data_IF_432945436750
#
_entry.id   IF_432945436750
#
_cell.length_a   1.000
_cell.length_b   1.000
_cell.length_c   1.000
_cell.angle_alpha   90.00
_cell.angle_beta   90.00
_cell.angle_gamma   90.00
#
_symmetry.space_group_name_H-M   'P 1'
#
loop_
_entity.id
_entity.type
_entity.pdbx_description
1 polymer ?
#
# COMPACT_ATOMS: atom_id res chain seq x y z
N UNK A 1 20.16 9.18 -21.94
CA UNK A 1 19.96 9.00 -20.36
C UNK A 1 20.56 7.70 -20.25
N UNK A 2 21.64 7.31 -19.19
CA UNK A 2 21.86 6.03 -18.72
C UNK A 2 20.38 5.59 -18.31
N UNK A 3 20.03 4.51 -18.49
CA UNK A 3 18.95 3.66 -17.84
C UNK A 3 19.65 3.70 -16.88
N UNK A 4 18.25 3.62 -15.56
CA UNK A 4 18.68 3.41 -14.21
C UNK A 4 18.69 2.18 -13.71
N UNK A 5 19.23 1.82 -12.75
CA UNK A 5 19.77 0.70 -12.55
C UNK A 5 18.95 -0.51 -11.60
N UNK A 6 17.12 0.44 -11.18
CA UNK A 6 16.31 -0.49 -10.68
C UNK A 6 15.72 -0.76 -12.50
N UNK A 7 15.28 0.49 -13.11
CA UNK A 7 14.71 -0.27 -14.46
C UNK A 7 15.61 -1.28 -15.11
N UNK A 8 16.96 -1.15 -15.04
CA UNK A 8 18.03 -2.67 -15.68
C UNK A 8 17.66 -3.77 -15.19
N UNK A 9 17.25 -3.82 -13.86
CA UNK A 9 17.14 -4.72 -12.47
C UNK A 9 15.69 -5.89 -13.39
N UNK A 10 14.69 -4.81 -13.18
CA UNK A 10 13.35 -5.01 -13.62
C UNK A 10 12.99 -6.03 -14.74
N UNK A 11 13.99 -5.07 -15.88
CA UNK A 11 14.35 -5.71 -17.17
C UNK A 11 15.22 -7.02 -16.90
N UNK A 12 15.62 -7.49 -16.07
CA UNK A 12 16.48 -9.07 -16.29
C UNK A 12 17.90 -8.68 -17.08
N UNK A 13 18.02 -7.48 -16.83
CA UNK A 13 19.53 -6.78 -17.56
C UNK A 13 20.62 -6.81 -16.49
N UNK A 14 21.81 -6.58 -16.92
CA UNK A 14 22.22 -6.26 -15.57
C UNK A 14 22.95 -4.95 -15.14
N UNK A 15 22.64 -4.64 -13.77
CA UNK A 15 22.54 -3.30 -13.10
C UNK A 15 24.11 -2.79 -13.01
N UNK A 16 24.84 -1.83 -12.58
CA UNK A 16 26.04 -1.25 -12.67
C UNK A 16 26.02 -1.72 -10.83
N UNK A 17 25.20 -1.48 -10.13
CA UNK A 17 24.88 -1.79 -8.95
C UNK A 17 23.26 -2.34 -8.21
N UNK A 18 23.72 -3.27 -7.56
CA UNK A 18 22.40 -3.93 -7.05
C UNK A 18 21.26 -3.09 -6.58
N UNK A 19 20.28 -2.70 -7.39
CA UNK A 19 19.46 -1.82 -6.96
C UNK A 19 18.69 -2.21 -5.14
N UNK A 20 18.40 -1.07 -4.53
CA UNK A 20 17.82 -1.49 -3.09
C UNK A 20 16.61 -0.38 -3.27
N UNK A 21 16.05 -0.85 -2.17
CA UNK A 21 14.40 -0.80 -2.73
C UNK A 21 13.83 -1.21 -0.86
N UNK A 22 13.51 -0.20 -0.05
CA UNK A 22 13.12 -0.91 1.23
C UNK A 22 12.08 0.20 1.89
N UNK A 23 11.15 -0.23 2.02
CA UNK A 23 9.85 0.42 3.05
C UNK A 23 10.73 1.17 4.68
N UNK A 24 11.44 1.88 5.25
CA UNK A 24 11.53 2.36 5.99
C UNK A 24 10.90 2.94 7.22
N UNK A 25 10.86 2.29 8.18
CA UNK A 25 9.53 2.82 9.10
C UNK A 25 10.38 2.15 11.13
N UNK A 26 11.94 2.88 10.30
CA UNK A 26 12.28 3.10 12.29
C UNK A 26 12.71 4.17 11.90
N UNK A 27 12.05 5.35 12.72
CA UNK A 27 12.78 6.47 13.20
C UNK A 27 14.01 6.44 14.11
N UNK A 28 13.82 5.41 14.98
CA UNK A 28 14.81 5.26 16.09
C UNK A 28 16.05 4.60 15.50
N UNK A 29 16.16 3.76 14.61
CA UNK A 29 17.14 4.04 14.26
C UNK A 29 18.19 5.17 13.34
N UNK A 30 17.08 5.35 12.69
CA UNK A 30 17.95 7.17 11.82
C UNK A 30 18.62 7.52 12.86
N UNK A 31 17.87 7.99 14.01
CA UNK A 31 18.03 8.33 14.94
C UNK A 31 19.43 8.20 15.64
N UNK A 32 19.67 6.43 15.76
CA UNK A 32 21.01 6.33 16.07
C UNK A 32 22.15 5.82 14.94
N UNK A 33 21.61 6.29 13.81
CA UNK A 33 22.66 5.94 12.78
C UNK A 33 23.00 7.13 12.34
N UNK A 34 22.50 8.34 12.55
CA UNK A 34 23.12 10.01 12.58
C UNK A 34 23.71 10.54 13.68
N UNK A 35 22.88 10.42 14.73
CA UNK A 35 23.06 11.19 15.86
C UNK A 35 22.41 12.36 15.92
N UNK A 36 21.64 12.21 15.14
CA UNK A 36 20.60 13.44 15.18
C UNK A 36 19.23 13.02 15.23
N UNK A 37 18.56 13.56 16.39
CA UNK A 37 17.21 13.02 16.85
C UNK A 37 16.35 12.95 15.60
N UNK A 38 15.59 12.02 14.92
CA UNK A 38 14.04 12.28 14.28
C UNK A 38 13.36 13.03 14.61
N UNK A 39 13.14 12.78 15.66
CA UNK A 39 11.84 13.62 16.30
C UNK A 39 11.57 15.07 16.20
N UNK A 40 12.85 15.47 16.69
CA UNK A 40 13.44 17.04 16.80
C UNK A 40 13.70 17.87 15.65
N UNK A 41 14.53 16.92 14.80
CA UNK A 41 15.23 17.07 13.59
C UNK A 41 14.82 16.38 12.30
N UNK A 42 13.30 16.18 11.81
CA UNK A 42 13.17 14.86 10.48
C UNK A 42 14.08 14.90 9.32
N UNK A 43 13.80 16.08 9.00
CA UNK A 43 14.73 16.51 7.81
C UNK A 43 16.12 16.59 7.66
N UNK A 44 16.91 17.57 8.60
CA UNK A 44 18.52 17.05 8.93
C UNK A 44 18.67 15.51 8.83
N UNK A 45 17.55 14.74 10.27
CA UNK A 45 18.44 13.32 10.49
C UNK A 45 18.26 12.63 9.04
N UNK A 46 17.37 13.10 8.14
CA UNK A 46 17.25 12.19 6.96
C UNK A 46 18.06 12.78 5.43
N UNK A 47 18.21 13.72 5.79
CA UNK A 47 19.87 14.12 5.04
C UNK A 47 21.03 13.56 5.31
N UNK A 48 21.08 14.14 6.33
CA UNK A 48 22.71 13.13 7.10
C UNK A 48 22.58 11.51 6.53
N UNK A 49 21.18 11.13 6.54
CA UNK A 49 21.31 9.60 5.97
C UNK A 49 21.54 9.63 4.93
N UNK A 50 20.94 10.25 3.70
CA UNK A 50 21.27 9.95 2.43
C UNK A 50 22.86 10.53 2.19
N UNK A 51 23.81 11.83 2.96
CA UNK A 51 24.97 12.01 2.84
C UNK A 51 26.04 10.29 3.16
N UNK A 52 24.98 9.81 4.48
CA UNK A 52 26.19 8.59 4.70
C UNK A 52 25.63 7.42 4.05
N UNK A 53 24.50 7.24 3.84
CA UNK A 53 23.60 5.69 2.90
C UNK A 53 22.50 5.94 1.89
N UNK A 54 23.84 6.49 0.87
CA UNK A 54 22.95 7.35 -0.72
C UNK A 54 22.19 6.33 -0.95
N UNK A 55 22.38 4.76 -1.00
CA UNK A 55 22.47 3.76 -1.48
C UNK A 55 20.82 3.19 -0.78
N UNK A 56 20.06 3.75 0.33
CA UNK A 56 18.80 3.72 0.95
C UNK A 56 17.73 4.48 -0.15
N UNK A 57 18.66 5.49 -0.43
CA UNK A 57 17.35 6.09 -1.45
C UNK A 57 16.02 6.49 -0.84
N UNK A 58 16.13 6.87 0.15
CA UNK A 58 14.62 7.21 1.47
C UNK A 58 14.60 8.71 1.11
N UNK A 59 13.28 8.91 0.96
CA UNK A 59 12.30 10.49 1.19
C UNK A 59 12.65 11.42 1.88
N UNK A 60 13.16 12.25 1.85
CA UNK A 60 13.38 13.46 2.80
C UNK A 60 11.87 14.29 2.96
N UNK A 61 11.57 14.49 3.86
CA UNK A 61 10.44 15.34 4.93
C UNK A 61 10.65 16.98 4.12
N UNK A 62 9.51 17.26 3.55
CA UNK A 62 9.72 18.64 2.86
C UNK A 62 10.44 19.54 4.25
N UNK A 63 9.84 19.50 5.42
CA UNK A 63 9.97 20.23 6.61
C UNK A 63 11.12 19.84 7.56
N UNK A 64 11.65 20.86 8.66
CA UNK A 64 12.27 20.12 9.79
C UNK A 64 11.74 20.21 10.99
N UNK A 65 10.31 20.33 10.94
CA UNK A 65 9.51 20.32 12.08
C UNK A 65 9.68 19.65 12.80
N UNK A 66 9.27 19.43 14.49
CA UNK A 66 9.53 18.69 15.18
C UNK A 66 8.13 17.96 15.22
N UNK A 67 8.43 16.52 14.68
CA UNK A 67 6.98 15.70 15.06
C UNK A 67 7.14 14.89 16.74
N UNK A 68 5.70 14.70 17.18
CA UNK A 68 5.45 13.90 18.16
C UNK A 68 6.08 12.80 18.46
N UNK A 69 7.04 12.39 19.56
CA UNK A 69 7.08 10.96 19.75
C UNK A 69 5.68 9.88 20.11
N UNK A 70 6.17 8.62 19.29
CA UNK A 70 5.26 8.04 20.03
C UNK A 70 5.26 7.72 21.00
N UNK A 71 3.59 7.52 21.08
CA UNK A 71 3.08 6.61 22.65
C UNK A 71 3.89 5.36 23.27
N UNK A 72 3.80 4.36 21.99
CA UNK A 72 4.81 3.11 22.40
C UNK A 72 6.53 3.32 22.27
N UNK A 73 6.96 3.09 23.23
CA UNK A 73 8.47 3.00 23.33
C UNK A 73 9.19 1.46 22.64
N UNK A 74 7.78 0.63 22.32
CA UNK A 74 8.46 -0.80 21.86
C UNK A 74 9.68 -1.35 23.11
N UNK A 75 9.81 -1.03 24.34
CA UNK A 75 10.48 -1.37 25.08
C UNK A 75 9.47 -2.00 26.15
N UNK A 76 8.00 -2.00 26.60
CA UNK A 76 7.00 -2.61 27.16
C UNK A 76 5.62 -3.09 26.80
N UNK A 77 5.02 -2.21 26.40
CA UNK A 77 3.17 -2.31 25.20
C UNK A 77 3.81 -2.47 24.25
N UNK A 78 3.41 -3.50 22.96
CA UNK A 78 3.38 -3.52 21.80
C UNK A 78 2.43 -3.55 21.03
N UNK A 79 1.38 -3.05 21.57
CA UNK A 79 0.19 -2.63 21.61
C UNK A 79 -0.95 -1.44 22.16
N UNK A 80 -1.13 -0.36 21.79
CA UNK A 80 -2.50 0.23 22.92
C UNK A 80 -3.79 0.42 22.58
N UNK A 81 -4.70 0.53 23.32
CA UNK A 81 -6.21 0.51 23.01
C UNK A 81 -6.26 1.88 23.99
N UNK A 82 -7.32 2.47 22.60
CA UNK A 82 -8.36 4.05 22.95
C UNK A 82 -9.49 3.79 23.84
N UNK A 83 -10.02 4.86 24.29
CA UNK A 83 -11.07 5.19 24.85
C UNK A 83 -12.09 4.48 24.65
N UNK A 84 -12.09 4.36 23.12
CA UNK A 84 -12.83 2.97 22.32
C UNK A 84 -12.86 1.99 22.09
N UNK A 85 -11.99 1.32 22.74
CA UNK A 85 -11.81 -0.07 22.68
C UNK A 85 -10.47 -0.27 21.36
N UNK A 86 -10.62 0.82 20.72
CA UNK A 86 -9.59 -0.28 19.30
C UNK A 86 -8.39 0.00 19.89
N UNK A 87 -7.52 -1.34 18.81
CA UNK A 87 -6.24 -1.66 19.03
C UNK A 87 -5.60 -0.99 18.34
N UNK A 88 -4.28 -0.12 18.71
CA UNK A 88 -3.28 0.71 17.96
C UNK A 88 -1.89 -0.40 18.00
N UNK A 89 -1.40 -0.19 17.10
CA UNK A 89 0.03 -0.46 17.04
C UNK A 89 1.40 0.81 16.73
N UNK A 90 2.37 0.74 17.26
CA UNK A 90 3.64 1.88 16.41
C UNK A 90 3.73 1.27 14.90
N UNK A 91 3.57 2.34 14.02
CA UNK A 91 3.96 2.16 13.24
C UNK A 91 5.25 2.93 12.52
N UNK A 92 6.60 3.09 12.84
CA UNK A 92 7.25 3.90 12.69
C UNK A 92 7.30 5.09 13.30
N UNK A 93 7.31 6.23 12.68
CA UNK A 93 7.40 7.50 13.92
C UNK A 93 5.39 7.92 14.21
N UNK A 94 4.45 7.06 13.75
CA UNK A 94 3.09 6.66 14.02
C UNK A 94 2.45 6.10 14.48
N UNK A 95 1.11 6.01 14.48
CA UNK A 95 0.12 4.64 14.98
C UNK A 95 -0.55 3.93 13.82
N UNK A 96 -1.00 2.47 13.85
CA UNK A 96 -1.66 2.13 12.65
C UNK A 96 -2.68 2.87 13.14
N UNK A 97 -3.65 2.44 11.41
CA UNK A 97 -4.86 3.12 11.88
C UNK A 97 -5.60 2.11 12.28
N UNK A 98 -6.88 2.65 12.27
CA UNK A 98 -8.23 1.90 12.43
C UNK A 98 -9.27 1.81 11.35
N UNK A 99 -9.78 0.55 11.22
CA UNK A 99 -10.60 0.48 10.58
C UNK A 99 -12.04 -0.75 10.87
N UNK A 100 -13.23 -0.33 10.74
CA UNK A 100 -14.58 -1.30 10.98
C UNK A 100 -15.64 -0.88 10.02
N UNK A 101 -15.33 -0.79 8.63
CA UNK A 101 -16.19 -1.10 7.56
C UNK A 101 -16.67 -2.05 7.37
N UNK A 102 -15.86 -3.18 7.60
CA UNK A 102 -16.99 -4.72 7.81
C UNK A 102 -17.96 -4.54 8.95
N UNK A 103 -17.94 -4.06 9.73
CA UNK A 103 -19.19 -4.23 11.07
C UNK A 103 -20.28 -3.99 10.44
N UNK A 104 -20.50 -3.07 9.25
CA UNK A 104 -21.92 -3.36 8.77
C UNK A 104 -22.21 -4.41 8.29
N UNK A 105 -21.58 -5.45 7.90
CA UNK A 105 -22.25 -6.62 7.66
C UNK A 105 -22.53 -7.45 8.67
N UNK A 106 -23.05 -8.49 8.96
CA UNK A 106 -23.89 -8.90 10.49
C UNK A 106 -24.07 -10.83 10.08
N UNK A 107 -23.64 -11.14 9.04
CA UNK A 107 -23.66 -12.66 8.48
C UNK A 107 -23.10 -12.81 7.17
N UNK A 108 -22.73 -13.65 7.08
CA UNK A 108 -22.03 -14.69 6.01
C UNK A 108 -23.27 -14.21 4.20
N UNK A 109 -24.94 -13.87 4.65
CA UNK A 109 -25.91 -13.74 3.71
C UNK A 109 -25.22 -12.13 3.46
N UNK A 110 -25.25 -11.18 4.05
CA UNK A 110 -24.86 -9.64 4.00
C UNK A 110 -23.73 -9.85 2.78
N UNK A 111 -22.49 -10.76 3.14
CA UNK A 111 -21.70 -10.92 2.38
C UNK A 111 -21.72 -11.58 0.32
N UNK A 112 -22.79 -12.45 0.63
CA UNK A 112 -23.21 -12.97 -0.77
C UNK A 112 -24.29 -12.41 -1.28
N UNK A 113 -24.59 -11.41 -0.44
CA UNK A 113 -26.03 -10.26 -1.21
C UNK A 113 -25.32 -8.96 -1.70
N UNK A 114 -23.93 -8.62 -1.35
CA UNK A 114 -23.09 -7.71 -1.68
C UNK A 114 -22.46 -7.71 -3.00
N UNK A 115 -22.93 -6.67 -3.73
CA UNK A 115 -22.08 -6.16 -5.22
C UNK A 115 -20.67 -5.51 -5.19
N UNK A 116 -19.48 -6.08 -5.17
CA UNK A 116 -18.40 -4.94 -5.41
C UNK A 116 -18.72 -3.86 -6.90
N UNK A 117 -19.92 -4.65 -7.74
CA UNK A 117 -19.66 -3.59 -8.89
C UNK A 117 -20.60 -2.57 -8.52
N UNK A 118 -22.10 -3.17 -7.84
CA UNK A 118 -22.98 -2.25 -7.64
C UNK A 118 -22.37 -0.93 -6.83
N UNK A 119 -21.99 -1.28 -5.46
CA UNK A 119 -20.85 -0.54 -4.97
C UNK A 119 -20.36 0.67 -5.70
N UNK A 120 -19.39 0.10 -6.46
CA UNK A 120 -18.73 0.71 -7.08
C UNK A 120 -17.80 1.79 -6.72
N UNK A 121 -18.14 2.46 -5.78
CA UNK A 121 -18.05 4.08 -5.47
C UNK A 121 -17.24 3.67 -4.05
N UNK A 122 -15.75 3.56 -3.88
CA UNK A 122 -15.31 3.37 -2.61
C UNK A 122 -14.32 4.66 -2.04
N UNK A 123 -15.08 5.72 -2.24
CA UNK A 123 -14.60 6.92 -1.55
C UNK A 123 -14.47 7.24 0.03
N UNK A 124 -15.77 6.85 0.37
CA UNK A 124 -16.57 6.73 2.08
C UNK A 124 -15.98 5.54 2.62
N UNK A 125 -15.70 5.06 1.87
CA UNK A 125 -15.14 3.12 2.76
C UNK A 125 -13.87 3.29 2.94
N UNK A 126 -13.13 3.51 4.14
CA UNK A 126 -11.87 3.24 4.24
C UNK A 126 -11.19 1.99 3.97
N UNK A 127 -11.34 1.64 2.48
CA UNK A 127 -10.11 0.71 2.18
C UNK A 127 -9.11 1.68 1.50
N UNK A 128 -7.49 0.48 1.56
CA UNK A 128 -6.58 1.06 1.05
C UNK A 128 -6.48 2.33 -0.04
N UNK A 129 -6.86 2.15 -0.58
CA UNK A 129 -6.94 2.86 -2.06
C UNK A 129 -8.53 3.08 -2.21
N UNK A 130 -8.73 4.24 -1.55
CA UNK A 130 -10.34 4.65 -1.79
C UNK A 130 -10.57 5.43 -2.51
N UNK A 131 -11.49 5.15 -3.31
CA UNK A 131 -12.09 5.76 -4.75
C UNK A 131 -13.00 5.34 -5.51
N UNK A 132 -13.75 5.88 -6.43
CA UNK A 132 -14.68 6.01 -7.51
C UNK A 132 -14.01 5.19 -8.74
N UNK A 133 -14.15 4.07 -9.07
CA UNK A 133 -14.44 3.05 -10.01
C UNK A 133 -15.10 2.77 -10.55
N UNK A 134 -16.17 3.52 -10.98
CA UNK A 134 -17.33 3.10 -12.15
C UNK A 134 -16.80 4.16 -13.15
N UNK A 135 -16.11 4.99 -12.75
CA UNK A 135 -15.62 5.68 -14.58
C UNK A 135 -14.02 5.09 -15.17
N UNK A 136 -13.46 5.01 -15.65
CA UNK A 136 -12.04 4.51 -16.35
C UNK A 136 -11.63 6.01 -16.61
N UNK A 137 -12.07 7.40 -17.22
CA UNK A 137 -11.34 7.80 -17.77
C UNK A 137 -11.70 9.11 -16.62
N UNK A 138 -12.43 8.72 -15.79
CA UNK A 138 -12.34 9.97 -13.98
C UNK A 138 -10.88 9.42 -13.14
N UNK A 139 -10.89 8.36 -12.89
CA UNK A 139 -9.97 7.31 -12.44
C UNK A 139 -8.47 8.23 -13.48
N UNK A 140 -8.45 7.76 -14.46
CA UNK A 140 -7.56 8.00 -15.40
C UNK A 140 -6.89 9.29 -15.13
N UNK A 141 -7.96 10.46 -15.35
CA UNK A 141 -7.44 11.99 -14.37
C UNK A 141 -6.68 12.13 -13.33
N UNK A 142 -7.67 11.26 -12.20
CA UNK A 142 -6.77 11.07 -10.54
C UNK A 142 -5.89 10.40 -10.66
N UNK A 143 -5.35 9.36 -11.41
CA UNK A 143 -3.83 8.88 -11.32
C UNK A 143 -2.87 9.82 -12.15
N UNK A 144 -3.19 10.30 -13.56
CA UNK A 144 -2.34 10.78 -14.06
C UNK A 144 -1.96 12.31 -13.19
N UNK A 145 -2.49 13.13 -12.55
CA UNK A 145 -2.15 14.45 -11.48
C UNK A 145 -1.09 13.93 -11.14
N UNK A 146 -0.68 12.74 -10.77
CA UNK A 146 0.09 12.21 -10.22
C UNK A 146 1.84 12.27 -10.48
N UNK A 147 1.84 12.61 -12.21
CA UNK A 147 2.87 12.17 -13.13
C UNK A 147 3.40 13.36 -13.93
N UNK A 148 4.84 13.99 -13.86
CA UNK A 148 5.00 15.40 -14.70
C UNK A 148 4.05 15.43 -15.72
N UNK A 149 3.78 16.66 -16.37
CA UNK A 149 2.67 17.02 -17.76
C UNK A 149 3.61 16.38 -18.97
N UNK A 150 5.25 17.02 -18.80
CA UNK A 150 5.98 16.30 -20.13
C UNK A 150 6.36 15.28 -20.02
N UNK A 151 5.84 14.27 -19.44
CA UNK A 151 6.00 12.53 -19.81
C UNK A 151 4.88 12.68 -20.58
N UNK A 152 3.88 13.09 -20.70
CA UNK A 152 2.55 12.57 -21.92
C UNK A 152 2.14 11.53 -21.50
N UNK A 153 1.96 10.47 -22.16
CA UNK A 153 1.62 8.97 -21.50
C UNK A 153 2.55 8.28 -21.77
N UNK A 154 4.41 8.88 -21.75
CA UNK A 154 5.35 7.39 -22.00
C UNK A 154 6.23 7.87 -20.86
N UNK A 155 6.49 7.08 -19.82
CA UNK A 155 7.50 7.06 -19.27
C UNK A 155 9.09 7.35 -19.79
N UNK A 156 9.66 8.07 -18.96
CA UNK A 156 11.05 8.36 -19.65
C UNK A 156 11.50 6.99 -19.59
N UNK A 157 12.16 6.60 -20.93
CA UNK A 157 13.14 5.70 -21.68
C UNK A 157 14.03 5.58 -20.70
N UNK A 158 13.92 3.84 -19.61
CA UNK A 158 15.27 3.77 -19.39
C UNK A 158 15.04 4.10 -17.80
N UNK A 159 13.39 4.70 -17.49
CA UNK A 159 13.14 4.76 -15.66
C UNK A 159 12.24 3.83 -15.14
N UNK A 160 12.89 3.50 -13.96
CA UNK A 160 11.71 2.59 -12.86
C UNK A 160 10.55 3.38 -12.69
N UNK A 161 9.90 4.23 -13.08
CA UNK A 161 8.49 5.12 -12.91
C UNK A 161 7.81 4.10 -13.08
N UNK A 162 7.16 4.10 -11.70
CA UNK A 162 6.48 2.64 -11.57
C UNK A 162 4.63 3.97 -10.79
N UNK A 163 3.65 2.99 -10.77
CA UNK A 163 2.97 3.09 -9.97
C UNK A 163 2.41 1.72 -9.15
N UNK A 164 1.90 1.68 -8.14
CA UNK A 164 1.00 0.93 -6.81
C UNK A 164 0.22 0.77 -7.01
N UNK A 165 -0.38 -0.26 -6.17
CA UNK A 165 -2.04 -0.65 -5.89
C UNK A 165 -2.06 -1.66 -5.27
N UNK A 166 -2.86 -1.34 -3.82
CA UNK A 166 -2.88 -2.22 -2.90
C UNK A 166 -4.28 -3.22 -2.69
N UNK A 167 -5.23 -2.32 -2.89
CA UNK A 167 -6.65 -3.13 -2.71
C UNK A 167 -6.36 -4.35 -4.14
N UNK A 168 -5.83 -5.78 -3.95
CA UNK A 168 -5.96 -6.54 -4.92
C UNK A 168 -6.64 -7.47 -4.58
N UNK A 169 -6.04 -8.57 -4.87
CA UNK A 169 -7.59 -10.05 -4.81
C UNK A 169 -7.77 -10.40 -3.63
N UNK A 170 -6.90 -10.61 -2.39
CA UNK A 170 -7.25 -10.61 -1.01
C UNK A 170 -7.56 -9.20 0.02
N UNK A 171 -6.81 -8.49 -0.54
CA UNK A 171 -7.07 -7.20 0.36
C UNK A 171 -8.03 -6.92 0.27
N UNK A 172 -9.00 -6.85 -0.92
CA UNK A 172 -10.58 -6.13 -1.16
C UNK A 172 -11.59 -6.56 -0.14
N UNK A 173 -11.62 -7.82 -0.35
CA UNK A 173 -12.42 -8.61 0.49
C UNK A 173 -12.75 -8.16 2.39
N UNK A 174 -11.22 -8.55 2.42
CA UNK A 174 -10.78 -8.23 3.68
C UNK A 174 -10.66 -6.81 4.49
N UNK A 175 -10.62 -6.08 3.42
CA UNK A 175 -10.92 -4.59 3.61
C UNK A 175 -12.66 -4.13 3.41
N UNK A 176 -13.32 -4.58 3.13
CA UNK A 176 -14.54 -4.60 2.52
C UNK A 176 -15.44 -5.25 3.36
N UNK A 177 -14.94 -6.58 4.51
CA UNK A 177 -16.15 -7.28 4.95
C UNK A 177 -15.56 -7.52 6.47
N UNK A 178 -14.57 -7.23 6.63
CA UNK A 178 -13.51 -7.77 7.93
C UNK A 178 -13.09 -9.12 7.77
N UNK A 179 -12.02 -8.98 8.69
CA UNK A 179 -11.00 -11.03 8.63
C UNK A 179 -12.45 -11.84 8.52
N UNK A 180 -13.14 -11.86 9.90
CA UNK A 180 -14.19 -12.47 10.29
C UNK A 180 -14.69 -13.23 9.75
N UNK A 181 -16.00 -12.45 8.80
CA UNK A 181 -16.91 -12.75 8.14
C UNK A 181 -16.24 -13.00 6.10
N UNK A 182 -14.76 -12.41 6.02
CA UNK A 182 -14.04 -12.98 4.65
C UNK A 182 -13.29 -14.63 5.23
N UNK A 183 -12.92 -14.51 6.02
CA UNK A 183 -12.37 -16.19 6.67
C UNK A 183 -13.33 -17.06 6.18
N UNK A 184 -14.68 -16.51 7.10
CA UNK A 184 -15.77 -17.67 7.05
C UNK A 184 -16.24 -18.09 5.18
N UNK A 185 -16.77 -17.24 4.63
CA UNK A 185 -17.22 -16.66 3.33
C UNK A 185 -16.34 -17.65 2.31
N UNK A 186 -14.71 -17.30 2.26
CA UNK A 186 -13.78 -17.47 1.08
C UNK A 186 -13.93 -18.68 0.12
N UNK A 187 -14.00 -19.63 1.34
CA UNK A 187 -14.84 -20.88 0.66
C UNK A 187 -15.79 -21.55 -0.22
N UNK A 188 -17.04 -20.68 0.28
CA UNK A 188 -18.08 -21.17 -0.23
C UNK A 188 -18.29 -20.55 -1.77
N UNK A 189 -18.89 -21.25 -3.04
CA UNK A 189 -18.94 -21.22 -3.82
C UNK A 189 -19.77 -19.79 -4.19
N UNK A 190 -20.36 -19.82 -3.40
CA UNK A 190 -21.01 -18.11 -3.71
C UNK A 190 -20.30 -16.71 -3.85
N UNK A 191 -18.95 -16.80 -3.11
CA UNK A 191 -17.97 -15.97 -2.74
C UNK A 191 -17.19 -15.82 -4.19
N UNK A 192 -16.92 -16.94 -5.22
CA UNK A 192 -16.52 -16.91 -6.30
C UNK A 192 -16.81 -15.54 -7.35
N UNK A 193 -18.50 -15.06 -7.32
CA UNK A 193 -18.90 -13.89 -7.96
C UNK A 193 -18.20 -12.65 -7.23
N UNK A 194 -18.15 -12.69 -6.23
CA UNK A 194 -17.76 -11.62 -5.46
C UNK A 194 -16.46 -11.18 -6.04
N UNK A 195 -15.49 -12.14 -5.77
CA UNK A 195 -13.98 -12.06 -6.09
C UNK A 195 -14.01 -11.82 -7.63
N UNK A 196 -14.73 -12.36 -8.26
CA UNK A 196 -15.11 -11.90 -10.00
C UNK A 196 -15.18 -10.44 -10.38
N UNK A 197 -16.25 -9.56 -8.77
CA UNK A 197 -16.73 -8.28 -9.05
C UNK A 197 -15.03 -7.70 -9.14
N UNK A 198 -14.80 -8.28 -7.79
CA UNK A 198 -13.27 -7.11 -7.45
C UNK A 198 -12.11 -7.34 -8.36
N UNK A 199 -12.25 -8.64 -9.38
CA UNK A 199 -10.93 -8.87 -10.28
C UNK A 199 -11.48 -7.96 -11.39
N UNK A 200 -13.12 -7.10 -11.68
CA UNK A 200 -13.09 -6.50 -12.71
C UNK A 200 -13.22 -5.15 -12.15
N UNK A 201 -13.13 -4.74 -10.98
CA UNK A 201 -12.46 -3.31 -10.28
C UNK A 201 -10.96 -3.13 -10.67
N UNK A 202 -10.49 -4.27 -9.99
CA UNK A 202 -8.83 -4.42 -10.45
C UNK A 202 -8.46 -4.41 -11.65
N UNK A 203 -9.05 -5.02 -13.05
CA UNK A 203 -9.07 -4.91 -14.19
C UNK A 203 -9.31 -3.11 -14.90
N UNK A 204 -10.73 -2.78 -14.21
CA UNK A 204 -9.99 -1.09 -14.74
C UNK A 204 -9.01 -0.50 -14.51
N UNK A 205 -8.63 -0.66 -13.33
CA UNK A 205 -7.30 0.09 -12.76
C UNK A 205 -5.90 -0.40 -13.32
N UNK A 206 -5.87 -1.25 -13.64
CA UNK A 206 -4.93 -1.89 -14.35
C UNK A 206 -4.88 -1.48 -16.13
N UNK A 207 -6.06 -1.56 -16.51
CA UNK A 207 -6.38 -0.46 -17.89
C UNK A 207 -6.22 0.72 -18.03
N UNK A 208 -6.74 1.35 -16.41
CA UNK A 208 -5.67 2.79 -16.48
C UNK A 208 -4.08 3.22 -16.20
N UNK A 209 -3.89 2.31 -16.00
CA UNK A 209 -2.31 2.23 -15.29
C UNK A 209 -1.86 1.87 -16.65
N UNK A 210 -2.31 0.89 -17.02
CA UNK A 210 -1.71 1.15 -18.80
C UNK A 210 -1.46 2.08 -19.55
N UNK A 211 -2.39 3.05 -19.42
CA UNK A 211 -2.28 4.38 -20.29
C UNK A 211 -1.20 5.24 -19.38
N UNK A 212 -0.83 5.11 -18.01
CA UNK A 212 -0.30 6.05 -17.52
C UNK A 212 1.32 6.05 -17.91
N UNK A 213 1.97 7.33 -17.80
CA UNK A 213 3.66 7.34 -18.06
C UNK A 213 4.57 6.28 -17.13
N UNK A 214 4.13 5.10 -17.18
CA UNK A 214 4.76 4.28 -16.08
C UNK A 214 5.72 2.98 -17.03
N UNK A 215 6.86 2.80 -16.44
CA UNK A 215 7.19 1.07 -17.11
C UNK A 215 7.03 -0.08 -15.76
N UNK A 216 6.52 0.20 -14.60
CA UNK A 216 6.16 -1.00 -13.86
C UNK A 216 5.08 -0.57 -13.14
N UNK A 217 4.43 -1.70 -12.75
CA UNK A 217 3.29 -1.72 -11.92
C UNK A 217 3.47 -2.26 -10.44
N UNK A 218 3.37 -1.36 -9.38
CA UNK A 218 3.45 -2.69 -8.14
C UNK A 218 2.22 -2.74 -7.71
N UNK A 219 2.14 -4.43 -7.86
CA UNK A 219 0.91 -4.74 -6.47
C UNK A 219 1.25 -5.50 -5.25
N UNK A 220 0.51 -4.86 -3.85
CA UNK A 220 0.74 -5.37 -3.28
C UNK A 220 -0.40 -6.13 -1.98
N UNK A 221 -0.28 -7.44 -1.72
CA UNK A 221 -1.59 -8.43 -0.94
C UNK A 221 -1.02 -8.78 0.47
N UNK A 222 -1.64 -8.62 1.29
CA UNK A 222 -1.24 -9.41 2.92
C UNK A 222 -1.46 -10.49 2.84
N UNK A 223 -1.15 -11.49 2.02
CA UNK A 223 -1.77 -13.06 2.06
C UNK A 223 -0.23 -13.77 2.82
N UNK A 224 0.02 -13.46 3.31
CA UNK A 224 1.20 -14.05 4.30
C UNK A 224 1.30 -13.32 5.88
N UNK A 225 1.59 -14.08 6.93
CA UNK A 225 1.37 -13.88 8.36
C UNK A 225 2.62 -14.15 8.83
N UNK A 226 3.36 -13.75 9.52
CA UNK A 226 4.62 -14.33 10.54
C UNK A 226 4.08 -15.97 10.44
N UNK A 227 2.99 -16.20 11.01
CA UNK A 227 2.92 -17.83 11.21
C UNK A 227 2.45 -18.27 9.61
N UNK A 228 2.65 -17.81 8.78
CA UNK A 228 2.88 -18.53 7.10
C UNK A 228 1.18 -18.21 6.58
N UNK A 229 1.00 -18.71 5.29
CA UNK A 229 0.50 -17.84 4.54
C UNK A 229 -1.71 -18.42 4.70
N UNK A 230 -2.32 -17.19 4.94
CA UNK A 230 -3.49 -16.83 5.43
C UNK A 230 -4.42 -17.98 4.78
N UNK A 231 -4.08 -17.97 3.30
CA UNK A 231 -5.17 -19.04 2.33
C UNK A 231 -4.20 -20.44 1.94
N UNK A 232 -4.31 -21.04 2.04
CA UNK A 232 -4.09 -22.09 1.48
C UNK A 232 -3.64 -22.25 0.06
N UNK A 233 -2.45 -22.82 -0.52
CA UNK A 233 -1.92 -22.71 -2.25
C UNK A 233 -3.21 -23.08 -3.22
N UNK A 234 -4.19 -23.96 -2.75
CA UNK A 234 -5.02 -24.61 -3.30
C UNK A 234 -6.14 -23.43 -3.94
N UNK A 235 -6.53 -22.58 -2.60
CA UNK A 235 -7.02 -21.81 -2.47
C UNK A 235 -6.40 -20.46 -3.54
N UNK A 236 -5.33 -19.57 -3.27
CA UNK A 236 -4.76 -19.06 -3.62
C UNK A 236 -4.44 -19.27 -5.45
N UNK A 237 -4.45 -20.44 -6.11
CA UNK A 237 -4.40 -21.12 -7.53
C UNK A 237 -5.95 -20.48 -7.97
N UNK A 238 -6.99 -20.32 -7.01
CA UNK A 238 -8.95 -20.11 -7.86
C UNK A 238 -8.32 -18.93 -8.17
#
# INVERSE_FOLDING_TARGET
MQADDRYLAYMGLAPVRIPHWEHWSCPDAETFLTGIDHYEHPRLCRLELQRRYPQLDLSVPETDEPIPHPRLDLKGASSTTDEAGHRFVRWGDSLTGHWDWGARFKSADDVWAFSPLEQGDFRDIPVVESRDYRDEEQLYHQYRQHFPAEWGNQAPAGSSAMISFYNTMFMWPLLTFGWELFLETCLDPRFERIMGEFAEINRRVFRVFARLPVNFVLCHDDIVTSRGPICSPRWMRR
#
